data_IF_897528639078
#
_entry.id   IF_897528639078
#
_cell.length_a   1.000
_cell.length_b   1.000
_cell.length_c   1.000
_cell.angle_alpha   90.00
_cell.angle_beta   90.00
_cell.angle_gamma   90.00
#
_symmetry.space_group_name_H-M   'P 1'
#
loop_
_entity.id
_entity.type
_entity.pdbx_description
1 polymer ?
#
# COMPACT_ATOMS: atom_id res chain seq x y z
N UNK A 1 -6.58 7.50 4.79
CA UNK A 1 -5.12 8.11 4.75
C UNK A 1 -4.22 7.79 5.36
N UNK A 2 -3.30 7.45 4.70
CA UNK A 2 -1.86 6.17 5.61
C UNK A 2 -1.16 7.48 6.26
N UNK A 3 -1.06 7.01 7.64
CA UNK A 3 -0.27 7.88 8.90
C UNK A 3 0.83 7.14 8.79
N UNK A 4 1.28 6.22 8.55
CA UNK A 4 2.78 5.73 8.97
C UNK A 4 3.30 4.89 7.40
N UNK A 5 4.15 4.14 7.47
CA UNK A 5 5.54 3.70 6.94
C UNK A 5 5.90 2.70 7.95
N UNK A 6 5.88 1.39 7.30
CA UNK A 6 7.21 -0.15 7.94
C UNK A 6 7.94 0.17 7.19
N UNK A 7 7.60 0.25 5.73
CA UNK A 7 8.71 0.46 4.73
C UNK A 7 8.73 1.06 3.73
N UNK A 8 10.36 2.24 3.84
CA UNK A 8 10.86 2.91 3.58
C UNK A 8 11.08 3.35 2.12
N UNK A 9 10.72 2.13 1.47
CA UNK A 9 10.70 2.36 0.24
C UNK A 9 9.46 2.31 -0.91
N UNK A 10 8.52 2.17 0.69
CA UNK A 10 7.03 2.39 0.00
C UNK A 10 6.45 4.14 0.19
N UNK A 11 7.29 4.42 1.49
CA UNK A 11 6.71 5.96 2.27
C UNK A 11 7.93 6.65 0.52
N UNK A 12 9.09 6.26 0.54
CA UNK A 12 9.81 7.29 -0.55
C UNK A 12 8.83 7.26 -1.82
N UNK A 13 8.44 6.10 -2.52
CA UNK A 13 7.66 5.95 -3.64
C UNK A 13 6.29 6.80 -3.77
N UNK A 14 5.95 6.83 -2.50
CA UNK A 14 4.42 7.14 -1.76
C UNK A 14 4.37 8.93 -1.97
N UNK A 15 5.56 9.37 -1.44
CA UNK A 15 5.88 11.04 -1.09
C UNK A 15 6.45 11.43 -2.53
N UNK A 16 7.50 10.84 -3.00
CA UNK A 16 8.32 11.17 -4.47
C UNK A 16 8.20 10.71 -5.50
N UNK A 17 7.16 9.36 -5.46
CA UNK A 17 7.21 9.04 -7.12
C UNK A 17 8.65 7.92 -7.29
N UNK A 18 9.68 8.27 -6.29
CA UNK A 18 10.86 7.81 -6.79
C UNK A 18 10.72 5.97 -6.26
N UNK A 19 11.06 5.49 -7.36
CA UNK A 19 11.17 3.76 -7.46
C UNK A 19 12.42 3.28 -6.48
N UNK A 20 13.27 3.70 -6.07
CA UNK A 20 14.40 3.55 -5.51
C UNK A 20 13.77 2.96 -4.27
N UNK A 21 14.05 1.71 -4.17
CA UNK A 21 13.62 0.66 -2.71
C UNK A 21 12.22 -0.11 -2.95
N UNK A 22 11.53 0.09 -4.40
CA UNK A 22 10.72 -1.04 -4.82
C UNK A 22 10.65 -1.60 -5.99
N UNK A 23 10.09 -2.69 -6.56
CA UNK A 23 10.17 -3.07 -7.34
C UNK A 23 9.55 -2.31 -8.46
N UNK A 24 10.24 -1.44 -9.47
CA UNK A 24 9.76 -1.00 -10.34
C UNK A 24 8.84 -1.27 -11.14
N UNK A 25 8.98 -2.35 -11.83
CA UNK A 25 8.08 -3.58 -12.58
C UNK A 25 6.24 -3.12 -11.47
N UNK A 26 6.41 -2.91 -10.50
CA UNK A 26 5.25 -2.87 -9.73
C UNK A 26 4.76 -1.28 -9.16
N UNK A 27 5.56 -0.15 -9.63
CA UNK A 27 4.96 0.89 -9.69
C UNK A 27 3.67 1.54 -9.81
N UNK A 28 3.01 0.97 -10.69
CA UNK A 28 1.81 1.38 -11.55
C UNK A 28 0.88 0.86 -10.13
N UNK A 29 1.14 -0.35 -9.64
CA UNK A 29 -0.04 -1.25 -9.16
C UNK A 29 -0.13 -0.33 -8.06
N UNK A 30 1.67 -0.13 -7.42
CA UNK A 30 1.37 0.10 -6.02
C UNK A 30 1.06 1.76 -5.83
N UNK A 31 1.27 2.18 -6.83
CA UNK A 31 0.62 3.62 -7.24
C UNK A 31 -0.94 3.84 -6.62
N UNK A 32 -1.74 2.63 -7.62
CA UNK A 32 -3.18 2.29 -7.12
C UNK A 32 -3.51 1.93 -5.77
N UNK A 33 -3.10 0.96 -5.57
CA UNK A 33 -2.76 0.96 -4.26
C UNK A 33 -2.98 1.55 -2.73
N UNK A 34 -1.70 2.32 -3.59
CA UNK A 34 -1.47 3.64 -2.21
C UNK A 34 -2.53 4.77 -2.46
N UNK A 35 -2.71 5.25 -3.20
CA UNK A 35 -3.63 6.20 -3.42
C UNK A 35 -5.22 5.40 -3.10
N UNK A 36 -5.58 4.50 -3.04
CA UNK A 36 -6.57 3.86 -2.65
C UNK A 36 -6.85 3.68 -1.34
N UNK A 37 -6.22 3.50 -0.71
CA UNK A 37 -5.85 3.26 0.85
C UNK A 37 -5.35 4.67 1.81
N UNK A 38 -4.64 6.02 0.93
CA UNK A 38 -4.73 7.18 1.39
C UNK A 38 -6.00 7.59 1.44
N UNK A 39 -7.07 7.45 0.65
CA UNK A 39 -8.50 7.86 0.22
C UNK A 39 -9.86 7.36 1.08
N UNK A 40 -9.42 5.81 1.69
CA UNK A 40 -10.66 4.90 2.34
C UNK A 40 -10.28 5.49 4.04
N UNK A 41 -11.64 5.60 4.24
CA UNK A 41 -12.19 5.80 5.27
C UNK A 41 -12.29 4.68 5.99
N UNK A 42 -12.62 3.41 6.11
CA UNK A 42 -13.13 1.99 6.15
C UNK A 42 -12.27 1.10 5.01
N UNK A 43 -12.24 -0.03 5.70
CA UNK A 43 -11.95 -1.40 4.75
C UNK A 43 -12.92 -1.52 3.66
N UNK A 44 -14.17 -1.10 3.87
CA UNK A 44 -15.15 -1.55 2.81
C UNK A 44 -14.83 -0.39 1.60
N UNK A 45 -14.35 0.65 1.93
CA UNK A 45 -14.59 1.72 0.25
C UNK A 45 -13.11 0.96 -0.41
N UNK A 46 -12.25 0.02 0.11
CA UNK A 46 -11.18 -0.64 -1.06
C UNK A 46 -12.03 -1.90 -1.80
N UNK A 47 -12.82 -1.56 -2.71
CA UNK A 47 -13.94 -1.75 -3.19
C UNK A 47 -12.91 -2.98 -4.48
N UNK A 48 -11.66 -2.54 -4.95
CA UNK A 48 -11.34 -3.64 -6.16
C UNK A 48 -11.04 -5.01 -5.84
N UNK A 49 -11.88 -5.81 -6.55
CA UNK A 49 -11.98 -7.51 -6.21
C UNK A 49 -11.13 -7.94 -6.84
N UNK A 50 -10.39 -7.51 -7.72
CA UNK A 50 -9.10 -8.21 -7.99
C UNK A 50 -7.56 -7.82 -7.52
N UNK A 51 -7.91 -6.99 -5.94
CA UNK A 51 -7.08 -7.55 -5.01
C UNK A 51 -7.21 -8.40 -3.74
N UNK A 52 -8.39 -8.87 -3.99
CA UNK A 52 -8.26 -10.06 -3.12
C UNK A 52 -8.05 -9.98 -1.41
N UNK A 53 -9.01 -8.40 -1.66
CA UNK A 53 -8.87 -8.37 0.34
C UNK A 53 -9.38 -8.76 0.85
N UNK A 54 -8.42 -9.10 2.04
CA UNK A 54 -9.05 -10.04 3.40
C UNK A 54 -8.35 -9.78 4.77
N UNK A 55 -8.82 -10.20 5.94
CA UNK A 55 -8.13 -9.71 7.32
C UNK A 55 -6.76 -10.63 7.53
N UNK A 56 -6.10 -10.22 7.35
CA UNK A 56 -4.36 -10.94 8.61
C UNK A 56 -5.09 -11.93 9.34
N UNK A 57 -4.32 -13.08 9.77
CA UNK A 57 -5.14 -13.54 10.71
C UNK A 57 -3.59 -14.46 11.61
N UNK A 58 -3.26 -14.46 12.73
CA UNK A 58 -2.35 -14.47 13.46
C UNK A 58 -1.47 -13.31 14.02
N UNK A 59 -0.22 -13.44 14.18
CA UNK A 59 1.07 -12.07 14.65
C UNK A 59 2.01 -11.71 13.24
N UNK A 60 1.70 -10.85 12.72
CA UNK A 60 2.56 -10.06 11.62
C UNK A 60 3.48 -9.88 11.99
N UNK A 61 4.39 -10.57 11.62
CA UNK A 61 5.91 -9.63 12.42
C UNK A 61 6.37 -8.72 11.81
N UNK A 62 6.27 -7.69 11.96
CA UNK A 62 7.36 -6.65 10.61
C UNK A 62 9.00 -6.62 11.44
N UNK A 63 9.47 -7.68 10.65
CA UNK A 63 10.98 -7.34 10.42
C UNK A 63 11.15 -6.05 9.60
#
# INVERSE_FOLDING_TARGET
MIKSFCHKGLQRFFETENTSGIQSGHASRLKRQLAALDQAKQPADITNSAWRLHALRGKCDYH
#
